data_IF_374858575409
#
_entry.id   IF_374858575409
#
_cell.length_a   1.000
_cell.length_b   1.000
_cell.length_c   1.000
_cell.angle_alpha   90.00
_cell.angle_beta   90.00
_cell.angle_gamma   90.00
#
_symmetry.space_group_name_H-M   'P 1'
#
loop_
_entity.id
_entity.type
_entity.pdbx_description
1 polymer ?
#
# COMPACT_ATOMS: atom_id res chain seq x y z
N UNK A 1 7.15 41.07 6.03
CA UNK A 1 5.71 40.61 5.18
C UNK A 1 5.80 38.72 5.42
N UNK A 2 5.48 38.33 7.02
CA UNK A 2 5.22 37.29 7.70
C UNK A 2 4.45 36.87 8.85
N UNK A 3 3.04 37.56 8.54
CA UNK A 3 1.72 37.28 9.70
C UNK A 3 1.19 36.83 9.28
N UNK A 4 0.51 36.64 7.80
CA UNK A 4 -0.72 35.60 6.89
C UNK A 4 -0.30 34.39 7.17
N UNK A 5 0.49 33.98 7.17
CA UNK A 5 0.87 32.62 7.11
C UNK A 5 0.69 31.62 8.49
N UNK A 6 0.00 32.36 9.74
CA UNK A 6 -0.22 31.90 11.14
C UNK A 6 -1.74 31.54 11.03
N UNK A 7 -2.22 32.77 10.25
CA UNK A 7 -3.67 32.73 10.49
C UNK A 7 -4.72 31.69 9.72
N UNK A 8 -4.20 30.96 8.63
CA UNK A 8 -5.15 30.00 7.80
C UNK A 8 -4.92 28.74 8.56
N UNK A 9 -4.05 28.41 9.37
CA UNK A 9 -3.77 27.37 10.60
C UNK A 9 -5.28 26.88 10.89
N UNK A 10 -5.76 27.72 11.32
CA UNK A 10 -6.73 28.31 12.43
C UNK A 10 -8.09 26.97 12.08
N UNK A 11 -8.72 27.62 11.12
CA UNK A 11 -10.00 27.27 10.86
C UNK A 11 -9.97 25.46 10.14
N UNK A 12 -9.10 25.22 9.89
CA UNK A 12 -9.04 23.94 9.30
C UNK A 12 -8.51 22.39 10.38
N UNK A 13 -8.18 22.89 11.41
CA UNK A 13 -7.64 21.85 12.58
C UNK A 13 -9.19 22.15 13.39
N UNK A 14 -9.92 22.86 13.03
CA UNK A 14 -11.34 23.02 14.04
C UNK A 14 -12.38 22.11 13.65
N UNK A 15 -12.37 21.65 12.00
CA UNK A 15 -13.03 20.78 11.70
C UNK A 15 -12.98 18.72 12.28
N UNK A 16 -14.14 18.63 12.53
CA UNK A 16 -14.27 16.92 13.54
C UNK A 16 -14.32 16.59 12.38
N UNK A 17 -14.11 14.80 12.76
CA UNK A 17 -14.20 14.10 11.57
C UNK A 17 -15.49 13.54 10.77
N UNK A 18 -16.37 13.69 11.50
CA UNK A 18 -17.81 13.62 11.25
C UNK A 18 -18.03 15.46 9.98
N UNK A 19 -17.81 15.86 10.42
CA UNK A 19 -18.17 16.94 9.25
C UNK A 19 -17.20 17.01 8.16
N UNK A 20 -15.65 16.11 7.80
CA UNK A 20 -14.98 16.28 6.59
C UNK A 20 -15.91 15.02 6.19
N UNK A 21 -16.40 13.96 6.87
CA UNK A 21 -16.99 12.79 6.41
C UNK A 21 -18.28 13.37 5.25
N UNK A 22 -18.96 14.29 6.61
CA UNK A 22 -20.31 14.30 5.77
C UNK A 22 -19.95 15.56 4.03
N UNK A 23 -18.60 16.12 4.02
CA UNK A 23 -18.23 16.97 3.00
C UNK A 23 -18.17 15.73 2.01
N UNK A 24 -17.08 14.89 2.27
CA UNK A 24 -16.91 13.53 1.38
C UNK A 24 -17.89 13.15 0.60
N UNK A 25 -19.10 12.72 1.79
CA UNK A 25 -20.39 11.76 1.55
C UNK A 25 -21.26 12.16 2.41
N UNK A 26 -21.84 13.27 1.29
CA UNK A 26 -22.86 13.75 2.46
C UNK A 26 -24.21 12.30 2.07
N UNK A 27 -24.29 11.80 1.51
CA UNK A 27 -25.16 10.03 1.03
C UNK A 27 -24.34 9.11 1.82
N UNK A 28 -25.06 8.42 2.62
CA UNK A 28 -24.89 6.99 3.58
C UNK A 28 -24.23 6.46 2.31
N UNK A 29 -22.85 5.99 2.54
CA UNK A 29 -22.19 4.94 1.39
C UNK A 29 -23.00 3.54 1.52
N UNK A 30 -23.54 3.32 0.35
CA UNK A 30 -23.81 1.89 -0.09
C UNK A 30 -23.50 1.13 -0.76
N UNK A 31 -22.54 -0.26 0.09
CA UNK A 31 -22.00 -1.37 -0.47
C UNK A 31 -22.75 -2.08 -1.26
N UNK A 32 -22.53 -3.03 -2.65
CA UNK A 32 -23.51 -3.48 -3.24
C UNK A 32 -22.59 -4.88 -3.02
N UNK A 33 -23.11 -6.00 -2.41
CA UNK A 33 -22.62 -7.83 -2.68
C UNK A 33 -22.63 -8.35 -3.62
N UNK A 34 -23.38 -7.84 -4.76
CA UNK A 34 -23.86 -8.30 -6.01
C UNK A 34 -22.14 -7.61 -6.79
N UNK A 35 -22.09 -6.39 -6.70
CA UNK A 35 -21.34 -5.86 -7.26
C UNK A 35 -19.48 -5.81 -6.76
N UNK A 36 -19.45 -6.17 -5.68
CA UNK A 36 -18.32 -6.63 -4.67
C UNK A 36 -17.61 -8.19 -5.49
N UNK A 37 -18.74 -9.64 -5.69
CA UNK A 37 -18.43 -10.39 -5.98
C UNK A 37 -18.33 -10.58 -7.77
N UNK A 38 -19.47 -10.13 -8.13
CA UNK A 38 -18.85 -9.55 -9.73
C UNK A 38 -17.36 -8.90 -10.07
N UNK A 39 -16.85 -8.16 -9.31
CA UNK A 39 -15.49 -7.74 -9.24
C UNK A 39 -14.58 -8.73 -9.10
N UNK A 40 -14.54 -8.98 -7.97
CA UNK A 40 -13.52 -10.59 -7.05
C UNK A 40 -13.60 -11.57 -8.12
N UNK A 41 -15.07 -11.78 -9.19
CA UNK A 41 -14.73 -13.45 -10.19
C UNK A 41 -14.03 -12.32 -10.83
N UNK A 42 -14.30 -10.98 -11.53
CA UNK A 42 -13.31 -10.89 -12.59
C UNK A 42 -11.82 -10.68 -12.80
N UNK A 43 -11.71 -10.36 -11.58
CA UNK A 43 -10.03 -10.57 -11.37
C UNK A 43 -9.54 -11.53 -10.85
N UNK A 44 -10.04 -12.36 -10.73
CA UNK A 44 -9.97 -13.94 -10.57
C UNK A 44 -9.56 -14.95 -11.23
N UNK A 45 -10.96 -14.37 -12.32
CA UNK A 45 -10.83 -14.76 -13.67
C UNK A 45 -9.31 -14.42 -14.49
N UNK A 46 -9.09 -12.78 -14.03
CA UNK A 46 -7.63 -12.57 -15.08
C UNK A 46 -6.87 -13.17 -14.39
N UNK A 47 -6.81 -13.35 -13.14
CA UNK A 47 -5.59 -13.81 -12.38
C UNK A 47 -4.62 -15.45 -12.90
N UNK A 48 -6.51 -16.50 -12.73
CA UNK A 48 -5.72 -17.63 -13.32
C UNK A 48 -5.53 -17.90 -15.04
N UNK A 49 -5.89 -16.84 -15.96
CA UNK A 49 -5.72 -16.66 -17.34
C UNK A 49 -4.78 -15.96 -17.78
N UNK A 50 -3.85 -15.60 -16.52
CA UNK A 50 -2.62 -15.33 -16.50
C UNK A 50 -1.96 -16.00 -16.36
N UNK A 51 -1.96 -17.06 -15.24
CA UNK A 51 -1.20 -18.37 -14.61
C UNK A 51 -1.30 -19.36 -15.94
N UNK A 52 -2.43 -19.65 -16.60
CA UNK A 52 -2.85 -20.42 -17.57
C UNK A 52 -2.31 -20.24 -19.09
N UNK A 53 -2.08 -18.74 -19.40
CA UNK A 53 -0.98 -18.33 -20.05
C UNK A 53 0.27 -18.45 -20.15
N UNK A 54 1.12 -18.26 -18.81
CA UNK A 54 2.06 -18.78 -18.63
C UNK A 54 2.97 -20.19 -18.47
N UNK A 55 1.59 -21.07 -17.92
CA UNK A 55 1.49 -22.70 -17.98
C UNK A 55 1.74 -23.24 -19.27
N UNK A 56 0.62 -22.69 -20.40
CA UNK A 56 0.17 -23.41 -21.76
C UNK A 56 0.55 -22.99 -23.10
N UNK A 57 0.96 -21.38 -22.34
CA UNK A 57 1.34 -21.04 -24.15
C UNK A 57 2.68 -21.65 -24.55
N UNK A 58 2.80 -21.74 -25.82
CA UNK A 58 3.71 -22.33 -26.72
C UNK A 58 5.26 -21.17 -26.52
N UNK A 59 4.67 -19.95 -26.76
CA UNK A 59 5.58 -18.50 -27.06
C UNK A 59 5.79 -18.44 -25.23
N UNK A 60 7.43 -17.80 -25.36
CA UNK A 60 7.98 -17.25 -23.85
C UNK A 60 6.90 -15.52 -23.78
N UNK A 61 6.90 -15.21 -24.93
CA UNK A 61 6.06 -13.67 -24.62
C UNK A 61 5.14 -13.90 -24.16
N UNK A 62 4.22 -14.72 -24.94
CA UNK A 62 2.94 -14.95 -23.77
C UNK A 62 2.71 -15.22 -22.48
N UNK A 63 3.79 -16.61 -22.09
CA UNK A 63 4.33 -16.67 -20.93
C UNK A 63 4.42 -15.20 -19.86
N UNK A 64 5.79 -14.47 -20.35
CA UNK A 64 5.59 -13.33 -19.50
C UNK A 64 4.88 -12.63 -19.51
N UNK A 65 4.16 -12.10 -20.77
CA UNK A 65 2.55 -11.46 -20.31
C UNK A 65 1.39 -11.85 -19.52
N UNK A 66 1.66 -13.48 -19.50
CA UNK A 66 0.55 -13.72 -18.40
C UNK A 66 1.37 -13.63 -17.16
N UNK A 67 2.49 -14.12 -16.85
CA UNK A 67 2.74 -13.84 -15.27
C UNK A 67 2.77 -12.35 -14.76
N UNK A 68 2.72 -11.28 -16.26
CA UNK A 68 2.34 -9.41 -15.55
C UNK A 68 1.00 -9.53 -15.52
N UNK A 69 0.38 -10.49 -15.85
CA UNK A 69 -1.58 -10.19 -16.00
C UNK A 69 -1.26 -10.98 -14.91
N UNK A 70 -1.32 -12.05 -14.22
CA UNK A 70 -0.78 -12.18 -13.16
C UNK A 70 -0.79 -11.71 -11.56
N UNK A 71 0.33 -11.23 -11.94
CA UNK A 71 0.82 -9.95 -10.74
C UNK A 71 -0.28 -9.05 -10.45
N UNK A 72 -0.25 -8.50 -11.86
CA UNK A 72 -1.71 -7.37 -11.54
C UNK A 72 -2.96 -7.42 -11.36
N UNK A 73 -3.59 -8.50 -11.90
CA UNK A 73 -4.73 -9.33 -11.11
C UNK A 73 -4.82 -9.59 -9.74
N UNK A 74 -3.03 -10.18 -9.19
CA UNK A 74 -3.36 -9.70 -8.11
C UNK A 74 -3.43 -8.72 -7.01
N UNK A 75 -2.81 -7.63 -7.65
CA UNK A 75 -3.04 -6.11 -6.92
C UNK A 75 -4.36 -5.70 -7.28
N UNK A 76 -5.36 -5.71 -8.45
CA UNK A 76 -6.42 -5.63 -8.26
C UNK A 76 -7.07 -6.25 -7.35
N UNK A 77 -7.22 -7.61 -6.68
CA UNK A 77 -7.59 -8.12 -6.09
C UNK A 77 -7.32 -7.73 -4.74
N UNK A 78 -6.26 -7.44 -4.09
CA UNK A 78 -5.83 -6.51 -3.23
C UNK A 78 -6.19 -5.60 -2.74
N UNK A 79 -6.75 -4.91 -4.19
CA UNK A 79 -7.18 -3.51 -3.64
C UNK A 79 -8.88 -4.07 -3.49
N UNK A 80 -9.47 -4.64 -3.98
CA UNK A 80 -10.93 -4.84 -3.21
C UNK A 80 -10.75 -5.77 -2.18
N UNK A 81 -10.00 -6.79 -1.45
CA UNK A 81 -9.70 -7.07 -0.34
C UNK A 81 -9.13 -5.90 0.66
N UNK A 82 -8.82 -4.83 0.10
CA UNK A 82 -8.84 -3.89 0.99
C UNK A 82 -10.20 -3.21 1.46
N UNK A 83 -10.78 -3.13 0.66
CA UNK A 83 -11.96 -2.04 0.22
C UNK A 83 -13.14 -2.98 1.65
N UNK A 84 -12.94 -4.96 1.03
CA UNK A 84 -13.84 -5.18 2.02
C UNK A 84 -13.14 -5.55 3.33
N UNK A 85 -12.03 -5.10 3.45
CA UNK A 85 -11.88 -5.17 4.68
C UNK A 85 -11.54 -3.74 5.88
N UNK A 86 -12.40 -2.66 4.80
CA UNK A 86 -12.71 -1.51 5.44
C UNK A 86 -14.70 -1.70 5.52
N UNK A 87 -15.03 -2.95 5.21
CA UNK A 87 -16.95 -2.92 5.06
C UNK A 87 -17.36 -2.31 3.80
N UNK A 88 -16.33 -1.47 2.92
CA UNK A 88 -17.15 -0.88 1.94
C UNK A 88 -17.59 -1.69 0.46
N UNK A 89 -16.90 -3.02 0.59
CA UNK A 89 -17.11 -3.73 -0.67
C UNK A 89 -18.44 -4.04 -0.67
N UNK A 90 -18.77 -5.11 0.33
CA UNK A 90 -20.60 -5.70 0.40
C UNK A 90 -21.70 -5.23 1.46
N UNK A 91 -22.45 -5.46 0.96
CA UNK A 91 -23.81 -4.63 2.06
C UNK A 91 -23.29 -5.73 3.34
N UNK A 92 -22.94 -6.95 3.76
CA UNK A 92 -23.01 -7.39 4.98
C UNK A 92 -21.30 -7.34 5.58
N UNK A 93 -21.40 -7.52 6.97
CA UNK A 93 -19.96 -7.40 7.82
C UNK A 93 -19.50 -9.25 7.19
N UNK A 94 -20.16 -9.86 6.90
CA UNK A 94 -19.71 -11.53 6.62
C UNK A 94 -19.43 -11.21 5.45
N UNK A 95 -20.12 -10.79 4.45
CA UNK A 95 -19.54 -10.97 2.90
C UNK A 95 -18.42 -10.12 2.87
N UNK A 96 -17.93 -8.64 3.74
CA UNK A 96 -16.99 -8.12 3.36
C UNK A 96 -15.77 -9.07 3.71
N UNK A 97 -15.95 -9.54 5.23
CA UNK A 97 -14.90 -10.67 5.59
C UNK A 97 -14.43 -11.55 4.74
N UNK A 98 -15.57 -12.15 4.79
CA UNK A 98 -15.00 -13.14 2.92
C UNK A 98 -14.51 -12.86 1.93
N UNK A 99 -14.73 -12.02 0.99
CA UNK A 99 -13.91 -11.22 0.22
C UNK A 99 -12.84 -10.57 0.34
N UNK A 100 -12.46 -10.10 1.35
CA UNK A 100 -11.48 -10.03 1.74
C UNK A 100 -10.60 -10.66 2.13
N UNK A 101 -11.03 -11.89 3.43
CA UNK A 101 -10.03 -13.05 2.83
C UNK A 101 -9.75 -13.39 1.79
N UNK A 102 -10.61 -14.12 1.21
CA UNK A 102 -10.33 -14.64 -0.43
C UNK A 102 -9.51 -13.83 -1.09
N UNK A 103 -10.03 -12.73 -1.46
CA UNK A 103 -9.35 -11.65 -2.18
C UNK A 103 -7.20 -11.03 -1.86
N UNK A 104 -7.35 -11.43 -0.58
CA UNK A 104 -5.97 -11.59 -0.20
C UNK A 104 -5.32 -13.05 -0.37
N UNK A 105 -5.32 -13.82 -0.57
CA UNK A 105 -4.89 -14.79 -0.73
C UNK A 105 -3.65 -14.52 -1.87
N UNK A 106 -3.87 -14.40 -2.97
CA UNK A 106 -3.18 -14.38 -4.44
C UNK A 106 -1.83 -13.27 -3.42
N UNK A 107 -1.57 -12.35 -2.91
CA UNK A 107 -0.77 -11.69 -2.37
C UNK A 107 -0.55 -11.88 -1.09
N UNK A 108 -0.98 -12.84 -0.26
CA UNK A 108 -0.14 -13.78 0.71
C UNK A 108 -0.95 -12.87 2.27
N UNK A 109 -1.53 -12.07 2.17
CA UNK A 109 -1.63 -11.55 3.11
C UNK A 109 -2.90 -11.93 4.37
N UNK A 110 -2.65 -12.20 5.30
CA UNK A 110 -3.45 -12.79 6.58
C UNK A 110 -4.31 -11.86 6.42
N UNK A 111 -5.97 -12.00 7.04
CA UNK A 111 -7.12 -10.90 7.38
C UNK A 111 -6.35 -10.50 8.51
N UNK A 112 -6.60 -11.30 9.63
CA UNK A 112 -6.39 -10.66 11.03
C UNK A 112 -5.19 -9.64 11.30
N UNK A 113 -4.08 -9.87 11.01
CA UNK A 113 -2.92 -8.80 10.95
C UNK A 113 -3.19 -7.28 10.08
N UNK A 114 -3.47 -7.49 9.02
CA UNK A 114 -4.18 -6.50 8.16
C UNK A 114 -5.37 -5.73 8.51
N UNK A 115 -6.24 -5.86 9.19
CA UNK A 115 -7.22 -5.07 10.06
C UNK A 115 -5.90 -4.65 10.86
N UNK A 116 -5.37 -5.36 11.86
CA UNK A 116 -4.83 -4.41 13.38
C UNK A 116 -3.79 -2.98 12.72
N UNK A 117 -2.79 -3.95 11.46
CA UNK A 117 -1.99 -2.64 11.06
C UNK A 117 -2.72 -1.89 10.28
N UNK A 118 -3.25 -1.65 9.34
CA UNK A 118 -4.18 -0.91 8.23
C UNK A 118 -5.24 -0.05 8.72
N UNK A 119 -6.12 -1.22 9.43
CA UNK A 119 -7.58 0.16 9.80
C UNK A 119 -7.44 0.51 11.01
N UNK A 120 -6.43 -0.22 12.27
CA UNK A 120 -6.45 0.52 13.45
C UNK A 120 -5.07 1.44 13.32
N UNK A 121 -4.53 0.91 12.89
CA UNK A 121 -2.49 1.63 13.32
C UNK A 121 -2.56 2.64 12.70
N UNK A 122 -2.50 2.12 11.06
CA UNK A 122 -2.42 3.18 9.68
C UNK A 122 -3.23 4.42 9.81
N UNK A 123 -5.11 3.54 9.50
CA UNK A 123 -5.60 4.79 9.36
C UNK A 123 -6.30 5.42 10.86
N UNK A 124 -6.09 4.91 11.90
CA UNK A 124 -6.00 5.49 12.86
C UNK A 124 -5.43 6.58 13.40
N UNK A 125 -4.20 6.56 12.83
CA UNK A 125 -2.86 7.16 13.32
C UNK A 125 -1.90 7.44 11.70
N UNK A 126 -2.44 7.90 10.96
CA UNK A 126 -1.68 8.45 9.50
C UNK A 126 -0.51 9.00 9.41
N UNK A 127 0.70 8.79 9.05
CA UNK A 127 1.85 9.45 9.37
C UNK A 127 2.00 9.82 10.72
N UNK A 128 1.62 9.09 11.85
CA UNK A 128 2.40 9.05 12.72
C UNK A 128 3.29 8.35 13.76
N UNK A 129 4.62 8.31 13.90
CA UNK A 129 5.63 7.88 13.71
C UNK A 129 5.82 6.40 14.75
N UNK A 130 5.10 6.85 15.86
CA UNK A 130 4.60 5.46 17.03
C UNK A 130 3.76 4.78 16.52
N UNK A 131 3.22 5.43 15.66
CA UNK A 131 1.95 4.11 15.10
C UNK A 131 1.93 3.50 14.26
N UNK A 132 2.25 4.21 13.01
CA UNK A 132 2.09 4.11 11.42
C UNK A 132 3.43 3.29 11.38
N UNK A 133 3.57 2.27 10.91
CA UNK A 133 4.77 1.50 10.26
C UNK A 133 4.85 1.54 8.70
N UNK A 134 4.25 1.99 7.98
CA UNK A 134 3.04 2.09 6.41
C UNK A 134 4.49 3.37 6.16
N UNK A 135 5.77 3.06 5.52
CA UNK A 135 6.80 3.99 5.15
C UNK A 135 7.26 5.15 6.26
N UNK A 136 7.11 4.98 7.31
CA UNK A 136 7.60 5.59 8.29
C UNK A 136 9.20 5.99 7.76
N UNK A 137 9.35 7.47 7.42
CA UNK A 137 10.62 7.95 7.63
C UNK A 137 11.94 7.70 8.82
N UNK A 138 13.15 7.63 8.85
CA UNK A 138 13.87 7.77 9.74
C UNK A 138 14.32 8.64 10.22
N UNK A 139 14.65 9.45 11.25
CA UNK A 139 15.43 11.07 11.45
C UNK A 139 16.78 10.66 11.09
N UNK A 140 17.30 12.03 10.78
CA UNK A 140 18.69 11.77 10.28
C UNK A 140 19.53 11.60 11.44
N UNK A 141 19.44 11.66 12.47
CA UNK A 141 20.07 11.74 13.63
C UNK A 141 20.12 9.75 14.15
N UNK A 142 18.60 9.18 13.96
CA UNK A 142 18.48 7.81 13.85
C UNK A 142 19.61 7.21 12.66
N UNK A 143 19.76 7.96 11.49
CA UNK A 143 19.81 7.02 10.15
C UNK A 143 22.10 6.95 11.15
N UNK A 144 22.52 8.41 10.84
CA UNK A 144 23.63 8.64 11.33
C UNK A 144 23.91 7.73 12.38
N UNK A 145 23.20 7.23 13.56
CA UNK A 145 23.61 6.40 14.09
C UNK A 145 23.82 5.02 13.66
N UNK A 146 23.06 4.50 12.43
CA UNK A 146 23.11 3.63 11.92
C UNK A 146 24.20 2.45 11.08
N UNK A 147 24.49 1.47 11.99
CA UNK A 147 25.69 0.85 10.98
C UNK A 147 25.98 0.79 9.79
N UNK A 148 26.66 0.35 8.96
CA UNK A 148 26.82 0.82 7.63
C UNK A 148 26.00 0.09 6.86
N UNK A 149 26.06 -1.29 6.96
CA UNK A 149 25.30 -2.32 6.54
C UNK A 149 23.44 -2.25 6.52
N UNK A 150 23.22 -1.32 7.58
CA UNK A 150 21.54 -0.98 7.96
C UNK A 150 21.53 -0.04 6.98
N UNK A 151 22.55 1.42 7.12
CA UNK A 151 22.58 2.23 5.81
C UNK A 151 22.08 2.47 4.75
N UNK A 152 23.15 0.94 4.07
CA UNK A 152 22.69 0.59 2.99
C UNK A 152 21.29 0.02 2.69
N UNK A 153 20.60 -0.82 3.51
CA UNK A 153 19.35 -1.22 3.43
C UNK A 153 18.53 -0.30 3.29
N UNK A 154 18.55 1.32 4.17
CA UNK A 154 17.68 2.27 4.21
C UNK A 154 17.81 2.98 2.41
N UNK A 155 18.83 3.12 1.60
CA UNK A 155 18.95 3.44 0.48
C UNK A 155 18.38 2.90 -0.09
N UNK A 156 18.01 0.92 -0.55
CA UNK A 156 17.60 -0.19 -0.94
C UNK A 156 16.11 0.73 -0.98
N UNK A 157 15.62 0.86 0.33
CA UNK A 157 14.16 1.08 0.92
C UNK A 157 13.68 2.40 0.41
N UNK A 158 15.03 3.29 -0.09
CA UNK A 158 13.91 4.67 -0.38
C UNK A 158 14.42 5.18 -2.20
N UNK A 159 15.08 3.60 -2.48
CA UNK A 159 15.20 3.66 -3.92
C UNK A 159 14.02 3.90 -4.70
N UNK A 160 13.98 3.95 -5.64
CA UNK A 160 12.52 3.64 -7.12
C UNK A 160 12.67 2.79 -7.26
N UNK A 161 13.73 1.93 -7.34
CA UNK A 161 13.91 0.05 -7.52
C UNK A 161 13.99 -0.70 -6.61
N UNK A 162 14.18 -0.41 -5.40
CA UNK A 162 13.95 -1.04 -4.32
C UNK A 162 13.29 -1.06 -3.07
N UNK A 163 11.93 -0.41 -3.58
CA UNK A 163 10.94 0.01 -2.51
C UNK A 163 10.28 -1.48 -2.02
N UNK A 164 10.16 -2.17 -2.91
CA UNK A 164 9.51 -3.94 -3.37
C UNK A 164 10.00 -4.28 -1.84
N UNK A 165 11.98 -4.25 -1.42
CA UNK A 165 12.19 -4.72 -0.64
C UNK A 165 11.56 -4.42 0.96
N UNK A 166 11.25 -3.20 1.09
CA UNK A 166 10.84 -2.74 2.48
C UNK A 166 9.14 -3.14 2.36
N UNK A 167 8.70 -3.26 1.48
CA UNK A 167 6.87 -4.02 1.46
C UNK A 167 7.12 -4.77 1.84
N UNK A 168 8.14 -6.24 1.48
CA UNK A 168 8.20 -7.26 1.53
C UNK A 168 8.72 -7.87 3.19
N UNK A 169 10.03 -7.20 3.48
CA UNK A 169 10.25 -6.95 4.70
C UNK A 169 10.08 -6.32 5.67
N UNK A 170 9.56 -5.00 5.91
CA UNK A 170 9.17 -3.92 6.88
C UNK A 170 7.50 -4.46 6.92
N UNK A 171 7.10 -4.62 6.08
CA UNK A 171 5.51 -4.22 6.14
C UNK A 171 4.70 -5.83 5.88
N UNK A 172 5.06 -6.66 5.17
CA UNK A 172 4.53 -8.36 4.76
C UNK A 172 5.33 -9.01 5.95
N UNK A 173 6.26 -9.20 6.19
CA UNK A 173 6.94 -10.12 6.69
C UNK A 173 6.60 -9.64 8.45
N UNK A 174 7.51 -8.21 8.42
CA UNK A 174 7.08 -8.13 9.96
C UNK A 174 6.22 -7.79 10.86
N UNK A 175 4.93 -7.32 10.19
CA UNK A 175 3.54 -7.00 10.44
C UNK A 175 2.79 -7.91 10.20
N UNK A 176 2.37 -8.76 9.16
CA UNK A 176 1.84 -9.46 8.22
C UNK A 176 2.05 -11.42 8.30
N UNK A 177 3.14 -11.88 7.93
CA UNK A 177 3.33 -12.93 8.09
C UNK A 177 3.91 -13.35 9.87
N UNK A 178 4.61 -12.38 10.17
CA UNK A 178 5.29 -12.71 11.01
C UNK A 178 5.39 -11.89 12.58
N UNK A 179 3.68 -10.83 12.71
CA UNK A 179 3.77 -9.88 13.72
C UNK A 179 4.39 -9.88 14.68
N UNK A 180 5.14 -8.90 15.16
CA UNK A 180 6.11 -8.70 16.75
C UNK A 180 5.11 -8.77 17.61
N UNK A 181 6.02 -9.04 19.02
CA UNK A 181 5.04 -9.12 20.08
C UNK A 181 4.26 -8.37 20.42
N UNK A 182 4.46 -6.90 20.51
CA UNK A 182 3.97 -5.47 20.24
C UNK A 182 2.35 -5.61 19.46
N UNK A 183 2.35 -6.07 18.89
CA UNK A 183 0.83 -5.86 17.65
C UNK A 183 0.36 -7.34 18.01
N UNK A 184 1.29 -8.72 18.06
CA UNK A 184 0.86 -9.70 18.60
C UNK A 184 -0.30 -9.89 20.23
N UNK A 185 -0.24 -9.32 20.95
CA UNK A 185 -1.14 -9.26 21.87
C UNK A 185 -2.24 -8.36 21.76
N UNK A 186 -2.56 -7.76 20.61
CA UNK A 186 -3.96 -7.17 20.17
C UNK A 186 -4.72 -7.67 19.14
N UNK A 187 -4.12 -9.63 18.88
CA UNK A 187 -4.67 -10.07 17.77
C UNK A 187 -5.21 -11.77 18.32
N UNK A 188 -6.56 -11.68 17.98
CA UNK A 188 -7.21 -12.86 19.23
C UNK A 188 -5.92 -14.79 18.16
N UNK A 189 -5.48 -14.99 18.90
CA UNK A 189 -5.05 -16.19 18.55
C UNK A 189 -5.00 -17.17 17.44
N UNK A 190 -6.50 -17.49 17.75
CA UNK A 190 -7.03 -18.12 17.26
C UNK A 190 -7.17 -18.40 15.70
N UNK A 191 -8.06 -16.66 15.51
CA UNK A 191 -7.58 -15.74 13.94
C UNK A 191 -6.60 -16.16 13.26
N UNK A 192 -5.26 -15.80 13.86
CA UNK A 192 -4.42 -15.42 13.33
C UNK A 192 -4.21 -16.94 12.71
N UNK A 193 -4.02 -18.16 13.51
CA UNK A 193 -3.72 -19.28 13.04
C UNK A 193 -4.66 -19.39 11.97
N UNK A 194 -5.76 -19.44 11.71
CA UNK A 194 -6.92 -19.73 10.90
C UNK A 194 -6.37 -18.92 9.47
N UNK A 195 -5.92 -17.62 9.29
CA UNK A 195 -5.74 -16.75 8.55
C UNK A 195 -4.55 -17.36 7.82
N UNK A 196 -3.17 -18.09 8.76
CA UNK A 196 -1.85 -18.08 8.02
C UNK A 196 -2.20 -19.43 7.53
N UNK A 197 -3.23 -20.63 8.30
CA UNK A 197 -3.48 -21.92 7.86
C UNK A 197 -3.61 -21.68 6.36
N UNK A 198 -4.92 -20.83 6.18
CA UNK A 198 -5.58 -20.59 4.99
C UNK A 198 -4.93 -20.31 3.96
N UNK A 199 -3.78 -19.37 4.00
CA UNK A 199 -2.66 -18.34 3.38
C UNK A 199 -1.57 -19.46 2.85
N UNK A 200 -1.39 -20.59 4.07
CA UNK A 200 -0.27 -21.69 3.61
C UNK A 200 -1.28 -22.64 3.05
N UNK A 201 -2.35 -22.86 3.32
CA UNK A 201 -2.81 -24.14 2.52
C UNK A 201 -3.33 -23.68 0.90
N UNK A 202 -3.95 -22.36 0.74
CA UNK A 202 -3.35 -21.78 -0.99
C UNK A 202 -2.39 -21.86 -1.21
N UNK A 203 -0.94 -21.19 -0.52
CA UNK A 203 0.34 -21.53 -1.47
C UNK A 203 0.58 -22.71 -2.02
N UNK A 204 0.16 -23.97 -0.53
CA UNK A 204 0.10 -25.08 -0.68
C UNK A 204 -0.38 -25.75 -2.14
N UNK A 205 -1.28 -25.63 -2.11
CA UNK A 205 -2.14 -25.97 -3.30
C UNK A 205 -1.45 -25.37 -4.79
N UNK A 206 -1.58 -24.01 -4.78
CA UNK A 206 -0.74 -23.66 -6.08
C UNK A 206 0.24 -24.36 -6.44
N UNK A 207 1.57 -24.44 -5.72
CA UNK A 207 2.96 -25.10 -5.98
C UNK A 207 2.58 -26.38 -6.19
N UNK A 208 1.36 -27.27 -5.38
CA UNK A 208 1.40 -28.92 -5.53
C UNK A 208 0.81 -28.95 -7.19
N UNK A 209 -0.06 -27.74 -7.56
CA UNK A 209 -0.82 -28.10 -8.94
C UNK A 209 0.69 -27.55 -10.16
N UNK A 210 1.46 -26.66 -9.79
CA UNK A 210 2.44 -26.20 -10.41
C UNK A 210 3.49 -27.20 -10.64
N UNK A 211 3.61 -28.08 -9.28
CA UNK A 211 4.92 -29.01 -9.64
C UNK A 211 4.71 -30.37 -10.55
N UNK A 212 2.86 -30.70 -9.86
CA UNK A 212 3.14 -32.16 -10.57
C UNK A 212 1.82 -32.08 -11.86
N UNK A 213 0.91 -30.91 -11.74
CA UNK A 213 -0.06 -31.29 -12.97
C UNK A 213 0.24 -29.96 -14.19
N UNK A 214 0.99 -28.98 -13.91
CA UNK A 214 1.01 -27.92 -14.47
C UNK A 214 2.26 -28.38 -15.86
N UNK A 215 3.77 -29.11 -15.74
CA UNK A 215 4.42 -29.87 -16.72
C UNK A 215 3.91 -30.61 -17.87
N UNK A 216 2.35 -31.39 -17.07
CA UNK A 216 1.97 -31.91 -18.32
C UNK A 216 0.82 -31.28 -19.10
N UNK A 217 0.71 -30.08 -18.33
CA UNK A 217 -0.47 -29.06 -19.24
C UNK A 217 0.33 -28.59 -20.18
N UNK A 218 1.95 -28.05 -19.60
CA UNK A 218 2.19 -27.04 -21.09
C UNK A 218 2.87 -28.12 -22.19
N UNK A 219 2.97 -29.46 -21.69
CA UNK A 219 3.75 -30.37 -23.28
C UNK A 219 2.06 -30.83 -24.44
N UNK A 220 1.05 -30.56 -23.08
CA UNK A 220 -0.40 -31.27 -23.83
C UNK A 220 -0.58 -30.03 -24.83
N UNK A 221 -0.48 -28.96 -24.21
CA UNK A 221 -1.09 -27.97 -25.14
C UNK A 221 0.29 -27.14 -26.28
N UNK A 222 1.18 -28.18 -26.20
CA UNK A 222 2.06 -27.87 -27.37
C UNK A 222 3.36 -27.07 -27.20
N UNK A 223 3.22 -26.88 -25.50
CA UNK A 223 4.41 -25.85 -24.99
C UNK A 223 5.87 -26.69 -24.58
N UNK A 224 6.97 -25.95 -24.54
CA UNK A 224 7.75 -26.33 -23.80
C UNK A 224 7.64 -27.51 -22.60
N UNK A 225 8.51 -28.39 -22.16
CA UNK A 225 9.14 -29.37 -21.06
C UNK A 225 9.41 -28.10 -19.88
N UNK A 226 8.99 -27.99 -19.02
CA UNK A 226 9.46 -26.81 -18.10
C UNK A 226 9.80 -27.58 -16.91
N UNK A 227 10.94 -27.26 -16.18
CA UNK A 227 11.03 -27.75 -14.89
C UNK A 227 9.84 -27.36 -14.02
N UNK A 228 9.73 -28.05 -12.83
CA UNK A 228 8.00 -27.81 -12.39
C UNK A 228 8.88 -26.76 -11.55
N UNK A 229 10.17 -26.03 -10.67
CA UNK A 229 10.11 -25.04 -10.07
C UNK A 229 10.71 -23.95 -11.12
N UNK A 230 10.83 -24.08 -12.21
CA UNK A 230 10.11 -22.86 -13.28
C UNK A 230 8.88 -22.36 -13.52
N UNK A 231 8.13 -23.26 -13.07
CA UNK A 231 6.93 -23.19 -13.51
C UNK A 231 6.35 -22.23 -11.94
N UNK A 232 6.85 -23.06 -10.83
CA UNK A 232 6.28 -22.17 -9.43
C UNK A 232 6.88 -20.75 -9.57
N UNK A 233 8.25 -20.93 -9.70
CA UNK A 233 8.33 -19.49 -10.10
C UNK A 233 7.78 -18.32 -10.82
N UNK A 234 7.35 -18.53 -12.36
CA UNK A 234 6.58 -17.71 -13.14
C UNK A 234 5.26 -17.77 -12.36
N UNK A 235 4.36 -18.86 -12.11
CA UNK A 235 2.89 -18.47 -11.74
C UNK A 235 2.49 -18.20 -10.16
N UNK A 236 3.68 -18.37 -9.54
CA UNK A 236 3.53 -18.34 -7.51
C UNK A 236 4.46 -17.21 -7.49
N UNK A 237 6.03 -17.32 -7.33
CA UNK A 237 6.50 -16.12 -7.12
C UNK A 237 6.94 -15.08 -7.84
N UNK A 238 6.76 -15.17 -9.28
CA UNK A 238 6.79 -13.69 -10.29
C UNK A 238 5.87 -12.90 -9.85
N UNK A 239 4.42 -13.37 -9.56
CA UNK A 239 3.20 -12.51 -9.67
C UNK A 239 3.17 -11.64 -8.18
N UNK A 240 3.83 -12.76 -7.15
CA UNK A 240 3.56 -11.99 -6.13
C UNK A 240 4.71 -10.86 -5.99
N UNK A 241 6.07 -11.09 -6.51
CA UNK A 241 6.92 -10.04 -6.81
C UNK A 241 6.17 -8.80 -7.15
N UNK A 242 5.89 -8.92 -8.39
CA UNK A 242 4.99 -7.77 -9.29
C UNK A 242 4.04 -7.07 -8.14
N UNK A 243 2.76 -7.68 -7.51
CA UNK A 243 1.84 -7.69 -6.36
C UNK A 243 2.96 -6.31 -6.07
N UNK A 244 3.97 -6.76 -5.10
CA UNK A 244 4.82 -6.03 -3.54
C UNK A 244 5.87 -4.84 -4.63
N UNK A 245 6.04 -5.02 -6.09
CA UNK A 245 6.67 -3.59 -6.43
C UNK A 245 5.23 -2.52 -7.19
N UNK A 246 4.13 -3.18 -7.72
CA UNK A 246 2.82 -2.13 -7.32
C UNK A 246 2.44 -1.79 -6.07
N UNK A 247 2.26 -2.48 -5.54
CA UNK A 247 1.88 -2.22 -3.81
C UNK A 247 2.94 -1.27 -3.43
N UNK A 248 4.25 -1.45 -3.28
CA UNK A 248 5.09 -0.46 -2.50
C UNK A 248 4.65 1.18 -3.66
N UNK A 249 4.68 1.04 -4.90
CA UNK A 249 4.80 2.50 -5.24
C UNK A 249 3.22 3.22 -5.21
N UNK A 250 2.52 2.32 -5.05
CA UNK A 250 1.19 2.68 -4.70
C UNK A 250 1.09 3.39 -3.32
N UNK A 251 1.95 2.67 -2.25
CA UNK A 251 1.51 2.93 -1.18
C UNK A 251 2.54 4.10 -0.50
N UNK A 252 3.71 3.88 -1.04
CA UNK A 252 4.80 4.86 -0.78
C UNK A 252 4.14 6.18 -1.36
N UNK A 253 3.76 6.51 -2.68
CA UNK A 253 3.46 7.76 -2.98
C UNK A 253 2.01 8.39 -2.28
N UNK A 254 1.16 7.24 -1.76
CA UNK A 254 -0.05 8.14 -0.98
C UNK A 254 0.70 8.65 0.05
N UNK A 255 1.67 8.30 0.62
CA UNK A 255 2.14 8.96 2.36
C UNK A 255 3.19 9.50 1.81
N UNK A 256 4.08 9.87 0.87
CA UNK A 256 5.29 10.55 0.79
C UNK A 256 5.14 11.13 -0.50
N UNK A 257 5.12 12.46 -0.06
CA UNK A 257 5.74 13.68 -0.91
C UNK A 257 6.27 14.95 -0.34
N UNK A 258 7.02 15.96 -0.70
CA UNK A 258 7.71 17.12 -0.31
C UNK A 258 7.03 18.06 0.80
N UNK A 259 5.77 17.68 0.28
CA UNK A 259 4.22 18.56 1.25
C UNK A 259 3.96 17.92 2.21
N UNK A 260 4.15 16.47 2.24
CA UNK A 260 3.35 15.73 3.13
C UNK A 260 3.99 15.67 4.68
N UNK A 261 3.39 16.04 5.32
CA UNK A 261 4.12 15.71 6.98
C UNK A 261 3.87 14.67 7.68
N UNK A 262 5.15 14.15 8.24
CA UNK A 262 5.28 12.77 9.72
C UNK A 262 4.75 13.95 10.81
N UNK A 263 4.66 13.11 11.93
CA UNK A 263 4.27 13.65 13.26
C UNK A 263 5.19 12.77 14.00
N UNK A 264 5.57 12.64 14.97
CA UNK A 264 6.34 12.11 15.97
C UNK A 264 5.61 11.07 16.80
N UNK A 265 4.32 11.55 17.51
CA UNK A 265 3.91 11.33 18.67
C UNK A 265 2.09 11.86 18.26
N UNK A 266 1.33 11.23 18.68
CA UNK A 266 -0.15 11.33 18.60
C UNK A 266 -1.00 12.33 18.68
N UNK A 267 0.05 13.24 19.80
CA UNK A 267 -0.39 14.60 20.25
C UNK A 267 -0.33 15.73 19.09
N UNK A 268 0.72 15.18 18.53
CA UNK A 268 1.15 16.70 17.24
C UNK A 268 -0.10 16.40 16.09
N UNK A 269 -0.51 15.29 15.84
CA UNK A 269 -1.66 15.21 15.19
C UNK A 269 -3.09 15.11 15.21
N UNK A 270 -3.24 16.10 13.94
CA UNK A 270 -5.49 15.72 14.37
C UNK A 270 -5.70 14.75 13.05
N UNK A 271 -6.95 14.62 12.98
CA UNK A 271 -7.78 13.92 12.41
C UNK A 271 -7.85 14.52 10.73
N UNK A 272 -7.85 16.38 10.73
CA UNK A 272 -7.43 16.82 9.29
C UNK A 272 -6.21 16.22 8.68
N UNK A 273 -4.72 16.63 10.12
CA UNK A 273 -3.64 16.75 9.34
C UNK A 273 -3.17 15.38 9.01
N UNK A 274 -3.99 14.78 9.68
CA UNK A 274 -3.57 12.52 9.11
C UNK A 274 -4.12 12.36 7.54
N UNK A 275 -5.58 12.08 7.67
CA UNK A 275 -6.43 12.21 6.75
C UNK A 275 -6.64 12.79 5.53
N UNK A 276 -5.99 13.89 5.68
CA UNK A 276 -6.11 15.05 4.30
C UNK A 276 -4.80 15.80 3.89
N UNK A 277 -4.10 16.24 5.36
CA UNK A 277 -2.81 17.15 4.66
C UNK A 277 -1.92 15.50 4.29
N UNK A 278 -1.62 13.90 5.14
CA UNK A 278 -1.05 12.95 5.16
C UNK A 278 -1.21 12.37 4.25
N UNK A 279 -1.95 12.85 3.40
CA UNK A 279 -2.76 11.82 1.85
C UNK A 279 -2.39 12.55 0.45
N UNK A 280 -1.88 11.53 -0.17
CA UNK A 280 -1.60 12.27 -1.60
C UNK A 280 -2.75 11.56 -2.62
N UNK A 281 -3.59 12.34 -3.44
CA UNK A 281 -4.16 11.82 -4.58
C UNK A 281 -3.26 11.59 -5.56
N UNK A 282 -2.77 10.33 -6.29
CA UNK A 282 -2.23 9.95 -7.15
C UNK A 282 -2.80 10.03 -8.81
N UNK A 283 -2.96 11.18 -9.38
CA UNK A 283 -3.67 11.15 -10.86
C UNK A 283 -2.95 9.91 -11.81
N UNK A 284 -3.84 9.12 -12.11
CA UNK A 284 -3.32 8.08 -12.94
C UNK A 284 -4.59 8.33 -14.52
N UNK A 285 -3.65 7.94 -15.55
CA UNK A 285 -5.16 7.52 -16.75
C UNK A 285 -6.12 7.09 -16.12
N UNK A 286 -7.67 7.25 -16.38
CA UNK A 286 -8.81 7.19 -16.17
C UNK A 286 -8.57 5.73 -16.33
N UNK A 287 -8.03 4.86 -17.06
CA UNK A 287 -8.34 3.55 -17.57
C UNK A 287 -7.86 2.85 -16.79
N UNK A 288 -6.55 2.82 -16.07
CA UNK A 288 -5.77 2.26 -15.11
C UNK A 288 -6.43 2.49 -13.53
N UNK A 289 -6.88 3.62 -13.45
CA UNK A 289 -7.74 3.81 -12.26
C UNK A 289 -8.72 3.22 -11.85
N UNK A 290 -9.81 2.89 -12.86
CA UNK A 290 -10.47 1.86 -12.91
C UNK A 290 -10.18 0.34 -12.97
N UNK A 291 -9.11 0.53 -13.66
CA UNK A 291 -8.05 -1.02 -13.78
C UNK A 291 -7.97 -1.25 -12.31
N UNK A 292 -7.56 -0.67 -11.75
CA UNK A 292 -6.44 -1.02 -10.31
C UNK A 292 -8.04 -0.54 -9.21
N UNK A 293 -9.41 -0.11 -9.34
CA UNK A 293 -10.42 -0.14 -8.42
C UNK A 293 -10.39 1.14 -7.97
N UNK A 294 -9.90 2.68 -8.17
CA UNK A 294 -9.31 3.38 -7.62
C UNK A 294 -8.76 3.38 -6.16
N UNK A 295 -7.77 2.96 -6.26
CA UNK A 295 -7.23 2.98 -4.92
C UNK A 295 -6.03 3.52 -4.78
N UNK A 296 -5.84 4.41 -5.81
CA UNK A 296 -4.93 5.78 -6.19
C UNK A 296 -5.59 6.93 -5.48
N UNK A 297 -7.25 6.80 -5.35
CA UNK A 297 -8.00 8.06 -4.96
C UNK A 297 -7.96 8.20 -3.53
N UNK A 298 -6.66 8.50 -2.83
CA UNK A 298 -6.23 7.83 -1.59
C UNK A 298 -6.69 8.78 -0.28
N UNK A 299 -7.11 9.94 -0.36
CA UNK A 299 -7.39 11.32 0.46
C UNK A 299 -8.74 11.33 0.98
N UNK A 300 -9.96 10.50 -0.34
CA UNK A 300 -11.47 10.22 0.33
C UNK A 300 -11.43 8.97 1.19
N UNK A 301 -10.45 8.20 0.66
CA UNK A 301 -10.84 6.90 1.26
C UNK A 301 -10.23 7.54 2.71
N UNK A 302 -9.29 7.85 2.90
CA UNK A 302 -8.99 7.86 4.46
C UNK A 302 -9.72 9.05 4.96
N UNK A 303 -10.50 9.67 4.67
CA UNK A 303 -11.15 10.58 5.14
C UNK A 303 -12.72 9.95 5.74
N UNK A 304 -13.23 8.86 4.72
CA UNK A 304 -14.25 7.96 5.35
C UNK A 304 -13.92 6.74 4.21
N UNK A 305 -13.53 5.83 4.64
CA UNK A 305 -12.93 4.36 4.21
C UNK A 305 -14.43 3.01 4.03
N UNK A 306 -15.61 3.63 4.54
CA UNK A 306 -16.78 3.05 3.84
C UNK A 306 -17.13 3.47 2.72
N UNK A 307 -16.40 4.10 2.17
CA UNK A 307 -16.91 5.16 0.06
C UNK A 307 -16.39 4.16 -0.59
N UNK A 308 -17.11 3.29 -1.25
CA UNK A 308 -16.53 2.61 -1.99
C UNK A 308 -16.04 2.74 -3.32
N UNK A 309 -15.17 2.02 -3.32
CA UNK A 309 -14.50 2.49 -4.74
C UNK A 309 -14.83 3.12 -6.26
N UNK A 310 -15.80 2.99 -6.15
CA UNK A 310 -16.72 3.23 -7.26
C UNK A 310 -16.94 5.20 -7.13
N UNK A 311 -17.51 5.06 -6.18
CA UNK A 311 -17.80 6.88 -5.61
C UNK A 311 -16.44 7.61 -5.00
N UNK A 312 -15.46 6.63 -4.74
CA UNK A 312 -14.14 7.20 -4.36
C UNK A 312 -13.80 8.93 -4.90
N UNK A 313 -13.71 8.95 -6.33
CA UNK A 313 -13.12 9.52 -7.32
C UNK A 313 -14.26 11.25 -7.26
N UNK A 314 -15.74 10.71 -7.10
CA UNK A 314 -16.31 12.00 -6.29
C UNK A 314 -16.30 12.40 -5.14
N UNK A 315 -15.86 11.91 -4.10
CA UNK A 315 -15.78 12.58 -2.88
C UNK A 315 -14.60 13.15 -2.72
N UNK A 316 -13.63 12.72 -3.52
CA UNK A 316 -12.10 13.29 -3.68
C UNK A 316 -12.24 14.77 -3.97
N UNK A 317 -12.86 14.76 -5.20
CA UNK A 317 -13.09 16.05 -6.11
C UNK A 317 -13.83 17.28 -5.15
N UNK A 318 -15.04 16.43 -3.96
CA UNK A 318 -15.62 17.39 -3.35
C UNK A 318 -14.65 18.17 -2.04
N UNK A 319 -13.51 16.87 -1.56
CA UNK A 319 -12.06 17.46 -0.76
C UNK A 319 -11.38 18.26 -1.26
N UNK A 320 -10.93 18.21 -2.62
CA UNK A 320 -10.44 18.78 -3.22
C UNK A 320 -10.61 20.55 -3.53
N UNK A 321 -11.86 20.57 -3.79
CA UNK A 321 -12.96 21.86 -4.03
C UNK A 321 -12.64 22.97 -2.71
N UNK A 322 -12.87 21.69 -1.46
CA UNK A 322 -13.35 22.34 -0.45
C UNK A 322 -11.65 23.13 -0.04
N UNK A 323 -10.59 22.21 0.13
CA UNK A 323 -9.22 22.26 0.46
C UNK A 323 -8.17 22.07 -0.71
N UNK A 324 -8.19 23.08 -1.67
CA UNK A 324 -7.55 23.14 -2.85
C UNK A 324 -5.93 23.48 -2.20
N UNK A 325 -6.12 24.41 -1.67
CA UNK A 325 -4.18 24.49 -0.71
C UNK A 325 -3.72 23.26 0.06
N UNK A 326 -4.40 22.52 0.81
CA UNK A 326 -3.76 21.27 2.01
C UNK A 326 -4.17 20.26 0.77
N UNK A 327 -5.29 19.73 0.24
CA UNK A 327 -4.84 18.70 -0.42
C UNK A 327 -3.66 18.11 -1.34
N UNK A 328 -2.81 17.28 -1.24
CA UNK A 328 -2.13 17.01 -2.26
C UNK A 328 -2.44 15.98 -3.65
N UNK A 329 -2.53 16.91 -4.77
CA UNK A 329 -2.82 16.15 -6.04
C UNK A 329 -1.55 15.67 -7.03
N UNK A 330 -1.12 14.90 -7.16
CA UNK A 330 0.30 14.38 -8.07
C UNK A 330 -0.05 13.57 -9.13
N UNK A 331 0.31 14.18 -10.86
CA UNK A 331 -0.29 13.32 -11.87
C UNK A 331 1.27 12.41 -11.75
N UNK A 332 0.88 11.19 -12.20
CA UNK A 332 1.72 10.42 -12.28
C UNK A 332 3.09 10.53 -13.17
N UNK A 333 3.75 10.25 -12.99
CA UNK A 333 4.46 9.84 -14.05
C UNK A 333 6.10 9.22 -13.32
N UNK A 334 6.69 8.13 -13.77
CA UNK A 334 8.27 7.63 -14.01
C UNK A 334 9.09 9.22 -13.34
N UNK A 335 8.90 10.31 -14.01
CA UNK A 335 9.69 11.21 -13.62
C UNK A 335 9.41 11.62 -11.66
N UNK A 336 8.34 11.69 -12.14
CA UNK A 336 7.83 12.42 -10.45
C UNK A 336 7.72 11.04 -9.70
N UNK A 337 7.70 10.43 -9.70
CA UNK A 337 7.95 9.03 -8.99
C UNK A 337 9.44 9.10 -8.35
N UNK A 338 10.75 9.04 -9.65
CA UNK A 338 12.07 9.15 -9.25
C UNK A 338 12.22 10.14 -8.37
N UNK A 339 12.02 11.41 -9.00
CA UNK A 339 12.11 12.67 -8.41
C UNK A 339 11.57 12.18 -6.42
N UNK A 340 10.30 11.96 -6.08
CA UNK A 340 9.89 11.69 -4.73
C UNK A 340 10.85 10.85 -3.48
N UNK A 341 11.44 9.55 -4.41
CA UNK A 341 12.25 8.82 -3.80
C UNK A 341 13.82 9.75 -3.96
N UNK A 342 14.39 10.59 -4.78
CA UNK A 342 15.38 11.22 -4.34
C UNK A 342 15.30 12.55 -3.31
N UNK A 343 14.33 12.69 -2.94
CA UNK A 343 14.06 13.92 -1.48
C UNK A 343 13.78 13.56 -0.68
N UNK A 344 12.51 12.02 -0.66
CA UNK A 344 11.71 12.20 0.61
C UNK A 344 12.52 10.78 1.37
N UNK A 345 13.87 10.99 1.86
CA UNK A 345 14.81 9.91 2.21
C UNK A 345 14.76 9.46 3.61
N UNK A 346 14.80 10.95 4.21
CA UNK A 346 14.92 11.16 5.63
C UNK A 346 13.74 11.99 5.72
N UNK A 347 13.39 12.32 7.41
CA UNK A 347 12.50 13.09 7.81
C UNK A 347 13.07 13.68 9.33
N UNK A 348 13.29 14.55 9.10
CA UNK A 348 13.15 15.72 10.65
C UNK A 348 11.72 16.10 11.14
N UNK A 349 11.69 15.34 12.49
CA UNK A 349 10.19 15.59 12.81
C UNK A 349 9.96 16.59 13.76
N UNK A 350 10.98 17.47 13.90
CA UNK A 350 11.21 18.71 14.59
C UNK A 350 10.96 20.24 13.85
N UNK A 351 11.95 20.06 12.64
CA UNK A 351 11.92 20.88 11.25
C UNK A 351 10.51 20.67 10.87
N UNK A 352 10.18 19.16 10.62
CA UNK A 352 8.99 18.55 9.53
C UNK A 352 9.46 19.14 8.38
N UNK A 353 10.12 18.69 8.24
CA UNK A 353 11.06 18.72 6.72
C UNK A 353 11.32 17.23 6.28
N UNK A 354 11.35 17.19 4.85
CA UNK A 354 11.90 15.97 4.43
C UNK A 354 13.65 16.06 4.12
N UNK A 355 14.62 15.30 4.19
CA UNK A 355 16.04 15.31 4.17
C UNK A 355 16.60 14.11 2.54
N UNK A 356 17.37 14.33 2.44
CA UNK A 356 18.39 13.60 1.68
C UNK A 356 19.47 12.87 2.26
N UNK A 357 19.86 11.62 2.02
CA UNK A 357 21.09 11.31 2.68
C UNK A 357 22.31 11.76 2.34
N UNK A 358 22.40 12.72 1.69
CA UNK A 358 23.32 13.61 1.11
C UNK A 358 23.54 14.84 2.50
N UNK A 359 22.59 15.45 2.35
CA UNK A 359 22.48 16.15 3.63
C UNK A 359 22.08 16.12 4.70
N UNK A 360 22.00 14.64 4.92
CA UNK A 360 21.89 14.41 6.20
C UNK A 360 23.84 13.83 7.03
N UNK A 361 24.33 13.83 5.93
CA UNK A 361 25.94 13.75 5.99
C UNK A 361 26.59 15.09 5.91
N UNK A 362 26.21 15.94 5.11
CA UNK A 362 27.06 17.55 5.20
C UNK A 362 26.87 17.86 6.55
N UNK A 363 25.85 18.24 7.61
CA UNK A 363 25.37 18.44 8.47
C UNK A 363 25.98 18.40 9.57
N UNK A 364 26.19 16.68 9.53
CA UNK A 364 27.29 16.30 10.06
C UNK A 364 28.82 17.04 10.73
N UNK A 365 29.19 16.83 9.34
CA UNK A 365 30.61 18.10 8.80
C UNK A 365 30.86 18.95 9.89
N UNK A 366 29.68 20.54 9.54
CA UNK A 366 29.28 21.58 9.78
C UNK A 366 29.41 21.35 11.56
N UNK A 367 28.39 19.97 12.27
CA UNK A 367 28.02 20.08 13.26
C UNK A 367 29.32 19.61 13.97
N UNK A 368 30.77 19.26 14.14
CA UNK A 368 31.24 18.95 13.77
C UNK A 368 32.62 20.15 14.46
N UNK A 369 32.30 20.64 13.34
CA UNK A 369 33.30 22.37 13.16
C UNK A 369 33.07 23.25 14.18
N UNK A 370 31.55 23.22 14.25
CA UNK A 370 30.98 24.13 15.24
C UNK A 370 31.33 23.76 16.86
N UNK A 371 31.35 22.74 16.99
CA UNK A 371 31.96 21.90 18.01
C UNK A 371 33.44 22.02 18.50
N UNK A 372 34.29 22.69 17.86
CA UNK A 372 35.76 22.50 17.60
C UNK A 372 36.39 23.95 17.79
N UNK A 373 35.16 24.93 18.33
CA UNK A 373 35.51 26.26 17.73
C UNK A 373 35.20 26.85 19.63
#
# INVERSE_FOLDING_TARGET
MSADAAGVIDASHALKGHQLRALASPETPHASTAVGVAFALADYLLFYAGAAGAILAPWWTVKAIGVVVSGVAAAMLFALAHDAAHGSLAGTRLMNRLLATLCFLPSWYPFTPWIRGHNHLHHGWTNVAECDYSWRPVSPDDYRAMPRWRRAVEHMYRSWWGLWLHSIIEIWWKHMAMPRESDRRYLHAGHLAADRLLVAASLAVHVAVCWFAAPRWSTFAGGPLLHPAAIVAMVVVLPWWIFHVMFSVVTFLHHTHPRVPWFRTRRESSFFAGQVRATVHVELPVWVELLLHNITVHGAHHVDPRIPFRRLPHAQRRLESAFADQVIVERWSLRSFIAVTRVCQLYDYDARQWHTFRSAREIDVRGEFAATI
#
